data_IF_333721280602
#
_entry.id   IF_333721280602
#
_cell.length_a   1.000
_cell.length_b   1.000
_cell.length_c   1.000
_cell.angle_alpha   90.00
_cell.angle_beta   90.00
_cell.angle_gamma   90.00
#
_symmetry.space_group_name_H-M   'P 1'
#
loop_
_entity.id
_entity.type
_entity.pdbx_description
1 polymer ?
#
# COMPACT_ATOMS: atom_id res chain seq x y z
N UNK A 1 2.99 24.71 29.62
CA UNK A 1 3.62 24.13 28.67
C UNK A 1 2.74 24.63 27.37
N UNK A 2 3.62 25.12 26.26
CA UNK A 2 3.12 26.14 25.16
C UNK A 2 3.23 24.91 24.30
N UNK A 3 2.28 24.64 23.50
CA UNK A 3 2.29 23.61 22.31
C UNK A 3 3.19 24.60 21.48
N UNK A 4 4.18 23.93 21.04
CA UNK A 4 5.44 24.61 19.81
C UNK A 4 4.85 24.48 18.45
N UNK A 5 4.30 23.61 18.38
CA UNK A 5 3.57 23.01 16.69
C UNK A 5 2.34 23.71 16.67
N UNK A 6 2.20 24.90 15.80
CA UNK A 6 1.42 25.38 15.01
C UNK A 6 0.34 24.12 14.40
N UNK A 7 -0.59 24.09 14.22
CA UNK A 7 -1.36 23.13 13.55
C UNK A 7 -1.57 23.44 12.04
N UNK A 8 -0.61 23.19 10.88
CA UNK A 8 -0.37 23.55 9.76
C UNK A 8 -1.54 22.53 9.03
N UNK A 9 -2.00 22.99 8.43
CA UNK A 9 -3.02 21.95 7.11
C UNK A 9 -2.25 21.29 6.44
N UNK A 10 -2.20 20.10 5.83
CA UNK A 10 -1.30 19.06 4.68
C UNK A 10 -2.10 19.96 3.77
N UNK A 11 -1.69 20.10 2.42
CA UNK A 11 -2.42 20.18 1.48
C UNK A 11 -3.30 18.92 1.08
N UNK A 12 -4.35 19.22 0.23
CA UNK A 12 -4.69 17.33 -0.45
C UNK A 12 -3.94 17.34 -1.73
N UNK A 13 -4.10 15.71 -1.94
CA UNK A 13 -3.84 15.90 -3.05
C UNK A 13 -4.41 15.88 -4.46
N UNK A 14 -3.96 16.07 -5.59
CA UNK A 14 -4.22 16.34 -7.10
C UNK A 14 -4.55 15.28 -7.74
N UNK A 15 -5.48 15.31 -8.91
CA UNK A 15 -5.11 13.69 -9.52
C UNK A 15 -4.37 14.76 -10.70
N UNK A 16 -2.92 14.14 -10.39
CA UNK A 16 -1.74 14.36 -11.69
C UNK A 16 -1.42 13.41 -11.71
N UNK A 17 0.31 13.70 -12.50
CA UNK A 17 1.46 12.06 -12.64
C UNK A 17 1.35 12.15 -11.46
N UNK A 18 2.20 12.67 -10.22
CA UNK A 18 2.77 12.07 -8.60
C UNK A 18 1.19 11.23 -8.41
N UNK A 19 0.54 11.37 -8.45
CA UNK A 19 -0.99 11.03 -7.55
C UNK A 19 -0.52 9.29 -8.60
N UNK A 20 -0.78 9.44 -9.71
CA UNK A 20 -0.68 8.43 -10.46
C UNK A 20 0.64 7.27 -10.29
N UNK A 21 1.66 7.94 -10.12
CA UNK A 21 2.92 7.43 -9.80
C UNK A 21 3.36 7.11 -8.23
N UNK A 22 2.03 7.26 -7.01
CA UNK A 22 1.90 7.20 -6.01
C UNK A 22 1.03 5.27 -5.73
N UNK A 23 -0.26 6.04 -6.68
CA UNK A 23 -1.12 4.68 -7.04
C UNK A 23 -0.42 3.26 -7.45
N UNK A 24 0.48 3.72 -8.50
CA UNK A 24 1.21 2.39 -9.18
C UNK A 24 2.54 1.88 -8.33
N UNK A 25 2.73 2.60 -7.27
CA UNK A 25 3.65 2.64 -5.74
C UNK A 25 2.75 1.61 -5.31
N UNK A 26 1.57 1.58 -4.83
CA UNK A 26 0.72 1.00 -4.16
C UNK A 26 0.88 -0.34 -4.51
N UNK A 27 -0.29 -0.52 -5.93
CA UNK A 27 -0.28 -1.24 -6.64
C UNK A 27 0.71 -2.64 -7.25
N UNK A 28 1.99 -1.67 -6.67
CA UNK A 28 3.20 -2.56 -6.95
C UNK A 28 3.36 -2.98 -5.39
N UNK A 29 3.01 -2.77 -4.69
CA UNK A 29 3.50 -3.31 -2.72
C UNK A 29 2.06 -4.29 -2.55
N UNK A 30 1.48 -3.81 -3.04
CA UNK A 30 0.00 -4.77 -3.00
C UNK A 30 0.79 -6.34 -3.30
N UNK A 31 0.11 -7.35 -2.58
CA UNK A 31 0.38 -8.54 -2.89
C UNK A 31 -0.75 -9.45 -3.58
N UNK A 32 -1.31 -9.12 -4.44
CA UNK A 32 -2.56 -9.41 -5.22
C UNK A 32 -1.99 -10.00 -6.78
N UNK A 33 -2.48 -11.04 -7.01
CA UNK A 33 -1.83 -11.80 -8.17
C UNK A 33 -2.02 -11.19 -9.57
N UNK A 34 -3.48 -10.29 -9.67
CA UNK A 34 -3.66 -9.90 -10.92
C UNK A 34 -3.10 -8.23 -11.04
N UNK A 35 -2.70 -7.93 -11.98
CA UNK A 35 -2.53 -6.35 -12.46
C UNK A 35 -3.82 -5.49 -12.07
N UNK A 36 -3.81 -4.67 -11.38
CA UNK A 36 -4.48 -3.78 -10.53
C UNK A 36 -4.39 -2.10 -11.31
N UNK A 37 -5.20 -1.83 -12.63
CA UNK A 37 -5.14 -0.73 -12.77
C UNK A 37 -5.82 0.39 -12.67
N UNK A 38 -4.77 0.29 -11.86
CA UNK A 38 -5.17 1.66 -10.59
C UNK A 38 -4.55 3.19 -10.95
N UNK A 39 -3.35 3.12 -11.71
CA UNK A 39 -2.55 4.00 -11.85
C UNK A 39 -3.21 4.90 -13.44
N UNK A 40 -4.36 5.40 -13.18
CA UNK A 40 -4.74 6.45 -14.41
C UNK A 40 -4.91 7.07 -13.94
N UNK A 41 -5.37 8.62 -14.17
CA UNK A 41 -5.55 9.75 -14.22
C UNK A 41 -7.31 9.40 -13.60
N UNK A 42 -8.62 8.57 -13.73
CA UNK A 42 -9.39 8.54 -13.85
C UNK A 42 -9.76 7.69 -12.62
N UNK A 43 -8.73 7.06 -12.20
CA UNK A 43 -9.16 6.28 -11.30
C UNK A 43 -8.00 7.04 -10.04
N UNK A 44 -7.13 7.83 -10.24
CA UNK A 44 -6.78 9.19 -9.15
C UNK A 44 -7.75 9.83 -8.91
N UNK A 45 -8.61 10.64 -9.69
CA UNK A 45 -9.81 11.32 -9.50
C UNK A 45 -11.07 10.53 -8.68
N UNK A 46 -11.34 9.63 -8.96
CA UNK A 46 -12.02 8.63 -8.38
C UNK A 46 -11.53 8.60 -6.65
N UNK A 47 -10.54 7.70 -6.46
CA UNK A 47 -9.74 7.73 -5.22
C UNK A 47 -9.71 8.65 -4.34
N UNK A 48 -9.17 10.19 -4.98
CA UNK A 48 -8.94 11.14 -4.06
C UNK A 48 -10.07 11.64 -3.39
N UNK A 49 -11.52 11.73 -4.56
CA UNK A 49 -12.70 12.19 -4.33
C UNK A 49 -13.27 11.29 -2.86
N UNK A 50 -12.73 9.94 -3.39
CA UNK A 50 -13.47 9.18 -1.75
C UNK A 50 -12.15 8.93 -0.36
N UNK A 51 -11.03 9.27 -0.17
CA UNK A 51 -10.19 9.67 0.13
C UNK A 51 -9.79 11.01 1.05
N UNK A 52 -11.10 11.62 0.37
CA UNK A 52 -10.97 12.93 1.26
C UNK A 52 -9.47 13.69 0.63
N UNK A 53 -9.16 13.38 -0.37
CA UNK A 53 -7.45 13.74 -1.32
C UNK A 53 -6.09 13.63 -0.12
N UNK A 54 -6.11 12.81 1.11
CA UNK A 54 -5.58 12.40 1.65
C UNK A 54 -4.65 11.14 1.36
N UNK A 55 -3.68 10.80 1.73
CA UNK A 55 -2.23 9.50 1.78
C UNK A 55 -2.91 8.91 2.34
N UNK A 56 -3.44 9.16 3.99
CA UNK A 56 -3.94 8.41 4.78
C UNK A 56 -4.87 7.78 4.64
N UNK A 57 -6.25 7.88 4.48
CA UNK A 57 -7.65 7.47 3.48
C UNK A 57 -7.31 7.19 2.21
N UNK A 58 -6.34 7.60 1.73
CA UNK A 58 -6.31 6.52 0.08
C UNK A 58 -5.41 5.46 0.35
N UNK A 59 -4.67 5.64 1.02
CA UNK A 59 -4.10 4.24 2.41
C UNK A 59 -4.64 3.17 2.32
N UNK A 60 -5.98 3.83 3.69
CA UNK A 60 -6.70 3.02 4.19
C UNK A 60 -7.79 2.12 2.99
N UNK A 61 -8.37 3.23 2.13
CA UNK A 61 -9.12 2.76 1.10
C UNK A 61 -8.64 1.31 0.38
N UNK A 62 -7.39 1.78 -0.44
CA UNK A 62 -6.42 0.75 -1.20
C UNK A 62 -6.37 -0.61 -0.19
N UNK A 63 -5.92 -0.47 1.10
CA UNK A 63 -5.68 -1.65 1.83
C UNK A 63 -7.38 -2.36 1.64
N UNK A 64 -8.02 -2.04 2.12
CA UNK A 64 -9.45 -2.68 2.08
C UNK A 64 -9.65 -3.16 0.86
N UNK A 65 -10.03 -2.31 -0.22
CA UNK A 65 -9.93 -3.17 -0.91
C UNK A 65 -9.14 -4.18 -1.53
N UNK A 66 -8.14 -4.12 -1.07
CA UNK A 66 -7.02 -5.64 -1.65
C UNK A 66 -7.28 -6.68 -0.56
N UNK A 67 -7.71 -6.34 0.73
CA UNK A 67 -8.30 -7.33 1.39
C UNK A 67 -9.55 -8.01 0.70
N UNK A 68 -10.71 -7.27 -0.06
CA UNK A 68 -12.01 -7.76 -0.45
C UNK A 68 -11.38 -8.61 -1.86
N UNK A 69 -10.49 -8.18 -2.53
CA UNK A 69 -10.04 -8.53 -3.85
C UNK A 69 -9.26 -10.21 -3.60
N UNK A 70 -8.98 -10.32 -2.23
CA UNK A 70 -8.39 -11.68 -1.54
C UNK A 70 -8.99 -12.44 -1.52
N UNK A 71 -10.16 -12.25 -0.56
CA UNK A 71 -11.19 -12.51 -0.15
C UNK A 71 -12.02 -13.15 -1.57
N UNK A 72 -12.66 -12.22 -2.18
CA UNK A 72 -13.37 -12.52 -3.37
C UNK A 72 -12.79 -13.47 -4.74
N UNK A 73 -11.73 -13.94 -4.03
CA UNK A 73 -10.80 -14.47 -5.15
C UNK A 73 -10.39 -13.40 -6.33
N UNK A 74 -10.78 -12.54 -6.99
CA UNK A 74 -10.55 -11.24 -7.93
C UNK A 74 -9.44 -11.16 -7.84
N UNK A 75 -8.60 -10.62 -6.84
CA UNK A 75 -7.36 -10.83 -6.90
C UNK A 75 -6.54 -9.63 -7.72
N UNK A 76 -7.18 -8.73 -7.85
CA UNK A 76 -6.83 -7.03 -8.58
C UNK A 76 -8.12 -6.25 -7.63
N UNK A 77 -7.11 -4.98 -7.04
CA UNK A 77 -8.10 -3.81 -6.87
C UNK A 77 -8.73 -3.19 -8.67
N UNK A 78 -10.19 -3.03 -8.44
CA UNK A 78 -11.25 -2.48 -9.25
C UNK A 78 -12.31 -1.93 -8.93
N UNK A 79 -13.18 -1.39 -9.92
CA UNK A 79 -14.52 -0.47 -9.44
C UNK A 79 -15.49 -1.52 -8.24
N UNK A 80 -15.41 -3.07 -8.52
CA UNK A 80 -16.03 -3.88 -7.98
C UNK A 80 -15.29 -4.16 -6.53
N UNK A 81 -13.98 -4.65 -6.00
CA UNK A 81 -13.63 -4.72 -4.87
C UNK A 81 -13.40 -3.35 -4.23
N UNK A 82 -13.32 -1.90 -4.97
CA UNK A 82 -13.15 -0.53 -4.21
C UNK A 82 -14.71 -0.08 -3.62
N UNK A 83 -15.79 -0.78 -4.31
CA UNK A 83 -17.22 -0.65 -4.02
C UNK A 83 -17.99 -1.32 -2.79
N UNK A 84 -17.11 -2.42 -2.86
CA UNK A 84 -17.28 -3.54 -1.67
C UNK A 84 -16.71 -3.10 -0.43
N UNK A 85 -15.08 -2.27 -0.94
CA UNK A 85 -14.29 -2.21 0.48
C UNK A 85 -14.89 -1.01 1.71
N UNK A 86 -15.64 -0.02 0.21
CA UNK A 86 -16.68 1.02 0.92
C UNK A 86 -17.52 1.06 2.01
N UNK A 87 -17.99 -0.36 2.09
CA UNK A 87 -19.21 -1.19 3.05
C UNK A 87 -18.67 -1.41 4.37
N UNK A 88 -17.19 -1.95 3.78
CA UNK A 88 -16.40 -2.48 5.05
C UNK A 88 -15.64 -1.76 5.92
N UNK A 89 -15.08 -0.53 5.36
CA UNK A 89 -15.38 1.26 5.82
C UNK A 89 -15.54 1.85 7.09
N UNK A 90 -17.32 1.34 6.82
CA UNK A 90 -18.14 2.01 7.73
C UNK A 90 -18.73 0.89 8.48
N UNK A 91 -18.02 0.10 9.01
CA UNK A 91 -17.61 -0.76 10.07
C UNK A 91 -16.46 -0.93 10.92
N UNK A 92 -15.90 -0.26 11.68
CA UNK A 92 -14.51 -0.08 11.91
C UNK A 92 -13.72 -1.16 12.57
N UNK A 93 -13.37 -2.22 11.87
CA UNK A 93 -12.49 -3.14 12.69
C UNK A 93 -11.36 -3.74 11.69
N UNK A 94 -10.18 -2.57 11.06
CA UNK A 94 -9.20 -2.61 9.98
C UNK A 94 -8.03 -2.79 10.80
N UNK A 95 -7.58 -3.14 12.32
CA UNK A 95 -6.75 -3.10 13.07
C UNK A 95 -5.97 -4.22 12.43
N UNK A 96 -7.00 -5.26 12.45
CA UNK A 96 -5.80 -6.33 12.01
C UNK A 96 -5.28 -6.87 10.58
N UNK A 97 -5.90 -6.24 9.91
CA UNK A 97 -5.73 -6.80 8.09
C UNK A 97 -3.94 -5.76 7.87
N UNK A 98 -3.36 -5.09 8.19
CA UNK A 98 -2.12 -4.11 8.25
C UNK A 98 -1.59 -5.11 8.43
N UNK A 99 -1.30 -6.01 9.63
CA UNK A 99 0.12 -7.39 10.14
C UNK A 99 0.03 -8.05 9.26
N UNK A 100 -1.10 -8.81 8.78
CA UNK A 100 -1.15 -9.89 7.27
C UNK A 100 -0.70 -9.15 6.33
N UNK A 101 -1.01 -8.48 5.90
CA UNK A 101 0.15 -7.57 4.52
C UNK A 101 1.06 -7.38 4.89
N UNK A 102 1.76 -6.35 5.66
CA UNK A 102 2.98 -6.00 5.96
C UNK A 102 3.93 -7.28 6.67
N UNK A 103 3.79 -8.19 6.51
CA UNK A 103 4.49 -9.48 6.74
C UNK A 103 5.98 -9.07 6.14
N UNK A 104 6.60 -9.00 6.19
CA UNK A 104 8.27 -9.35 5.68
C UNK A 104 8.32 -10.67 4.98
N UNK A 105 8.25 -10.62 3.13
CA UNK A 105 8.78 -11.92 3.06
C UNK A 105 10.08 -12.55 4.17
N UNK A 106 10.91 -13.45 5.02
CA UNK A 106 11.67 -13.13 5.33
C UNK A 106 12.81 -13.94 4.08
N UNK A 107 13.91 -13.30 4.01
CA UNK A 107 14.77 -13.71 2.89
C UNK A 107 15.56 -14.50 3.84
N UNK A 108 15.21 -16.10 3.26
CA UNK A 108 15.96 -16.80 3.91
C UNK A 108 17.31 -16.60 4.51
N UNK A 109 18.30 -16.48 5.86
CA UNK A 109 18.56 -15.76 5.91
C UNK A 109 19.98 -17.07 5.68
N UNK A 110 21.04 -16.39 4.69
CA UNK A 110 22.04 -17.50 4.29
C UNK A 110 22.78 -18.08 6.03
N UNK A 111 22.84 -19.16 6.29
CA UNK A 111 23.42 -19.39 7.67
C UNK A 111 24.76 -19.29 7.04
N UNK A 112 25.52 -18.50 7.81
CA UNK A 112 27.19 -18.73 7.90
C UNK A 112 27.87 -20.38 7.93
N UNK A 113 26.86 -21.26 8.37
CA UNK A 113 27.64 -22.20 9.14
C UNK A 113 28.64 -23.07 7.31
N UNK A 114 28.68 -21.98 6.14
CA UNK A 114 28.70 -23.38 4.82
C UNK A 114 29.60 -22.30 4.37
N UNK A 115 30.22 -21.57 4.72
CA UNK A 115 31.48 -21.10 4.21
C UNK A 115 32.74 -21.66 4.56
N UNK A 116 33.36 -22.12 3.58
CA UNK A 116 35.21 -22.74 4.17
C UNK A 116 35.87 -21.27 4.36
N UNK A 117 36.20 -21.57 5.50
CA UNK A 117 37.20 -20.48 5.77
C UNK A 117 38.86 -21.00 4.64
N UNK A 118 38.80 -19.69 4.13
CA UNK A 118 40.16 -19.62 3.32
C UNK A 118 39.40 -18.94 2.13
N UNK A 119 40.10 -18.06 1.25
CA UNK A 119 41.37 -16.98 1.92
C UNK A 119 40.55 -15.29 1.83
N UNK A 120 41.07 -14.44 2.34
CA UNK A 120 41.08 -13.13 1.59
C UNK A 120 42.55 -12.64 1.68
N UNK A 121 42.81 -12.75 0.53
CA UNK A 121 44.47 -12.10 -0.56
C UNK A 121 43.95 -10.97 -0.93
N UNK A 122 43.84 -10.00 0.35
CA UNK A 122 43.42 -8.18 -0.32
C UNK A 122 44.71 -7.89 -1.31
N UNK A 123 44.78 -8.48 -2.31
CA UNK A 123 45.60 -7.32 -3.54
C UNK A 123 44.60 -6.41 -4.13
N UNK A 124 45.15 -4.96 -4.23
CA UNK A 124 44.30 -3.74 -4.84
C UNK A 124 43.11 -4.16 -6.39
#
# INVERSE_FOLDING_TARGET
MENRFEPMMLPVWEANDDCCSLLASFAASLPLRRPSPIATLDMARYLLTRSEGTIGELAHLLMAAAIVAVESGEEAINHRTLSMADNLSRNQDIAVGLQVILKPRARPTPTWTSMPERTLDFEF
#
